data_IF_550652045369
#
_entry.id   IF_550652045369
#
_cell.length_a   1.000
_cell.length_b   1.000
_cell.length_c   1.000
_cell.angle_alpha   90.00
_cell.angle_beta   90.00
_cell.angle_gamma   90.00
#
_symmetry.space_group_name_H-M   'P 1'
#
loop_
_entity.id
_entity.type
_entity.pdbx_description
1 polymer ?
#
# COMPACT_ATOMS: atom_id res chain seq x y z
N UNK A 1 -1.55 -8.02 30.07
CA UNK A 1 -2.47 -7.81 28.68
C UNK A 1 -2.69 -9.14 28.33
N UNK A 2 -2.67 -10.79 28.60
CA UNK A 2 -3.55 -11.78 28.55
C UNK A 2 -4.53 -12.04 29.22
N UNK A 3 -5.17 -11.26 29.96
CA UNK A 3 -6.56 -11.75 30.34
C UNK A 3 -7.46 -11.28 29.34
N UNK A 4 -6.95 -9.59 28.63
CA UNK A 4 -8.12 -9.29 27.68
C UNK A 4 -8.38 -10.00 26.42
N UNK A 5 -7.25 -10.55 26.16
CA UNK A 5 -7.12 -11.67 24.42
C UNK A 5 -7.96 -12.69 24.67
N UNK A 6 -7.94 -13.18 25.99
CA UNK A 6 -8.85 -14.59 26.23
C UNK A 6 -10.14 -14.37 26.49
N UNK A 7 -10.64 -13.20 26.88
CA UNK A 7 -12.20 -12.68 26.79
C UNK A 7 -12.71 -12.29 25.53
N UNK A 8 -11.63 -11.79 24.92
CA UNK A 8 -12.21 -11.03 23.41
C UNK A 8 -11.81 -12.83 22.23
N UNK A 9 -11.45 -13.24 22.63
CA UNK A 9 -11.54 -14.89 21.73
C UNK A 9 -12.43 -15.46 22.18
N UNK A 10 -13.02 -15.49 23.68
CA UNK A 10 -14.48 -16.43 23.55
C UNK A 10 -15.14 -15.99 23.24
N UNK A 11 -15.35 -14.58 23.09
CA UNK A 11 -17.07 -13.93 22.70
C UNK A 11 -16.85 -14.10 20.89
N UNK A 12 -15.74 -13.87 20.05
CA UNK A 12 -15.79 -14.21 19.04
C UNK A 12 -15.62 -15.01 18.48
N UNK A 13 -15.76 -16.87 19.60
CA UNK A 13 -15.38 -17.77 19.33
C UNK A 13 -14.38 -18.25 18.66
N UNK A 14 -13.11 -17.79 18.81
CA UNK A 14 -12.17 -18.12 18.27
C UNK A 14 -11.06 -18.46 19.47
N UNK A 15 -10.05 -20.30 18.97
CA UNK A 15 -9.21 -20.22 19.81
C UNK A 15 -7.58 -19.36 20.06
N UNK A 16 -7.36 -18.84 21.16
CA UNK A 16 -6.39 -18.51 21.45
C UNK A 16 -4.73 -18.41 20.48
N UNK A 17 -4.78 -19.41 19.96
CA UNK A 17 -3.56 -20.09 19.25
C UNK A 17 -4.09 -19.87 17.81
N UNK A 18 -5.23 -19.99 17.20
CA UNK A 18 -5.46 -19.98 15.72
C UNK A 18 -4.76 -18.90 15.29
N UNK A 19 -4.40 -18.98 13.73
CA UNK A 19 -3.93 -17.15 13.37
C UNK A 19 -5.04 -16.57 13.17
N UNK A 20 -5.97 -16.51 13.06
CA UNK A 20 -7.34 -15.55 13.62
C UNK A 20 -7.42 -14.83 14.66
N UNK A 21 -6.85 -15.42 15.65
CA UNK A 21 -6.53 -14.35 16.58
C UNK A 21 -4.61 -14.07 17.12
N UNK A 22 -4.24 -14.34 16.32
CA UNK A 22 -3.43 -13.10 16.11
C UNK A 22 -3.61 -11.56 15.45
N UNK A 23 -2.68 -10.84 16.14
CA UNK A 23 -3.47 -9.64 15.96
C UNK A 23 -2.75 -8.96 14.75
N UNK A 24 -3.42 -8.52 13.07
CA UNK A 24 -2.76 -8.27 12.63
C UNK A 24 -2.95 -6.64 12.36
N UNK A 25 -1.63 -5.81 12.27
CA UNK A 25 -2.18 -4.94 12.14
C UNK A 25 -2.89 -4.15 10.81
N UNK A 26 -4.69 -3.10 11.64
CA UNK A 26 -5.17 -3.10 10.36
C UNK A 26 -4.60 -1.69 9.68
N UNK A 27 -3.47 -1.11 9.80
CA UNK A 27 -3.02 -0.20 9.59
C UNK A 27 -1.96 -0.53 8.28
N UNK A 28 -1.81 -0.05 7.11
CA UNK A 28 -0.87 0.02 6.15
C UNK A 28 0.39 1.03 6.77
N UNK A 29 1.35 0.78 6.33
CA UNK A 29 2.93 0.90 6.29
C UNK A 29 3.03 1.06 4.67
N UNK A 30 2.45 2.98 4.64
CA UNK A 30 3.11 3.54 3.38
C UNK A 30 3.85 4.70 3.79
N UNK A 31 5.02 4.03 3.08
CA UNK A 31 6.62 5.13 3.38
C UNK A 31 6.35 5.75 2.30
N UNK A 32 6.70 6.97 2.45
CA UNK A 32 7.24 7.79 1.66
C UNK A 32 8.43 8.38 1.61
N UNK A 33 9.37 7.87 0.74
CA UNK A 33 10.96 8.27 0.93
C UNK A 33 11.31 8.92 0.10
N UNK A 34 12.11 10.00 0.77
CA UNK A 34 12.99 11.52 0.21
C UNK A 34 11.83 12.55 0.50
N UNK A 35 11.17 12.63 1.84
CA UNK A 35 10.94 13.77 1.54
C UNK A 35 11.02 14.95 2.25
N UNK A 36 11.18 16.37 1.35
CA UNK A 36 12.03 16.91 1.92
C UNK A 36 11.48 18.56 2.77
N UNK A 37 12.25 18.69 3.85
CA UNK A 37 11.99 19.82 4.60
C UNK A 37 11.85 21.39 3.97
N UNK A 38 11.19 22.17 3.45
CA UNK A 38 11.66 23.61 3.22
C UNK A 38 12.45 24.43 4.34
N UNK A 39 12.28 23.89 5.69
CA UNK A 39 12.47 25.07 6.74
C UNK A 39 13.76 24.41 6.66
N UNK A 40 14.23 23.45 7.32
CA UNK A 40 15.52 23.05 7.74
C UNK A 40 15.90 21.83 6.64
N UNK A 41 15.51 21.67 5.18
CA UNK A 41 16.41 20.98 3.90
C UNK A 41 16.86 19.91 3.98
N UNK A 42 16.47 19.48 5.43
CA UNK A 42 16.33 17.59 6.05
C UNK A 42 15.41 17.26 5.02
N UNK A 43 15.89 15.80 4.65
CA UNK A 43 15.12 15.12 3.93
C UNK A 43 14.90 13.54 4.83
N UNK A 44 13.74 13.34 5.00
CA UNK A 44 13.78 12.24 6.00
C UNK A 44 11.98 11.64 5.31
N UNK A 45 12.11 10.07 5.49
CA UNK A 45 10.94 9.02 5.24
C UNK A 45 9.91 9.33 6.34
N UNK A 46 9.08 9.92 5.50
CA UNK A 46 7.67 9.75 6.64
C UNK A 46 6.21 8.66 6.13
N UNK A 47 5.75 7.79 6.95
CA UNK A 47 4.76 7.41 7.09
C UNK A 47 3.50 8.27 6.92
N UNK A 48 3.03 7.57 5.59
CA UNK A 48 1.38 8.43 5.21
C UNK A 48 0.64 8.44 6.34
N UNK A 49 0.34 7.41 6.96
CA UNK A 49 -0.78 7.23 7.85
C UNK A 49 -0.58 7.04 9.74
N UNK A 50 0.58 6.48 10.01
CA UNK A 50 1.06 6.88 10.93
C UNK A 50 1.33 8.05 11.69
N UNK A 51 2.46 9.00 10.73
CA UNK A 51 2.44 9.91 11.39
C UNK A 51 2.15 11.05 11.12
N UNK A 52 2.66 12.10 12.25
CA UNK A 52 1.58 13.51 12.41
C UNK A 52 2.37 14.59 11.13
N UNK A 53 2.77 13.90 10.14
CA UNK A 53 3.46 14.51 8.87
C UNK A 53 4.47 16.27 9.34
N UNK A 54 5.21 15.70 10.22
CA UNK A 54 6.20 16.70 11.19
C UNK A 54 7.62 16.53 10.58
N UNK A 55 8.55 17.15 10.50
CA UNK A 55 10.16 17.17 10.20
C UNK A 55 10.92 16.40 11.31
N UNK A 56 11.09 15.57 11.36
CA UNK A 56 11.88 15.14 12.34
C UNK A 56 13.02 15.93 13.27
N UNK A 57 14.28 17.07 12.48
CA UNK A 57 14.76 17.86 12.52
C UNK A 57 13.59 19.44 13.65
N UNK A 58 13.02 20.09 12.74
CA UNK A 58 12.79 21.16 12.83
C UNK A 58 11.18 21.26 13.62
N UNK A 59 10.69 20.26 13.78
CA UNK A 59 9.32 19.68 14.16
C UNK A 59 8.13 20.02 13.25
N UNK A 60 8.57 20.90 12.41
CA UNK A 60 7.69 21.79 11.60
C UNK A 60 6.77 21.12 10.71
N UNK A 61 5.36 21.35 10.20
CA UNK A 61 4.51 20.54 10.07
C UNK A 61 4.34 20.89 8.13
N UNK A 62 5.03 19.59 8.13
CA UNK A 62 4.67 19.18 6.34
C UNK A 62 3.89 20.19 5.48
N UNK A 63 3.90 20.62 4.38
CA UNK A 63 3.17 21.16 3.67
C UNK A 63 2.35 19.80 2.98
N UNK A 64 0.90 20.10 3.41
CA UNK A 64 -0.26 19.58 2.27
C UNK A 64 -0.32 19.23 1.42
N UNK A 65 0.00 19.82 0.64
CA UNK A 65 0.24 20.48 -0.97
C UNK A 65 1.17 19.12 -1.31
N UNK A 66 2.12 19.63 -0.92
CA UNK A 66 3.53 18.89 -1.58
C UNK A 66 3.18 17.14 -0.55
N UNK A 67 2.64 17.12 0.53
CA UNK A 67 2.67 15.92 0.37
C UNK A 67 2.02 14.68 -0.46
N UNK A 68 0.59 15.79 -0.93
CA UNK A 68 -0.39 15.12 -1.52
C UNK A 68 0.21 14.77 -3.15
N UNK A 69 0.92 15.83 -3.69
CA UNK A 69 2.04 15.51 -4.99
C UNK A 69 2.43 14.28 -4.80
N UNK A 70 3.25 14.00 -3.36
CA UNK A 70 4.04 13.12 -3.35
C UNK A 70 3.60 11.97 -3.19
N UNK A 71 2.00 11.94 -2.41
CA UNK A 71 1.58 10.41 -2.29
C UNK A 71 1.11 9.98 -3.59
N UNK A 72 0.19 11.44 -4.48
CA UNK A 72 -0.02 11.15 -5.62
C UNK A 72 1.07 9.82 -6.92
N UNK A 73 2.61 10.74 -6.53
CA UNK A 73 3.34 10.11 -7.56
C UNK A 73 3.53 8.73 -7.32
N UNK A 74 3.67 8.70 -5.93
CA UNK A 74 3.88 7.03 -5.16
C UNK A 74 2.69 6.50 -5.90
N UNK A 75 1.40 6.95 -5.65
CA UNK A 75 0.34 5.45 -6.15
C UNK A 75 0.58 5.78 -8.10
N UNK A 76 0.46 6.59 -8.30
CA UNK A 76 0.76 6.78 -9.85
C UNK A 76 2.26 5.72 -10.61
N UNK A 77 2.95 5.44 -9.15
CA UNK A 77 4.48 4.63 -10.21
C UNK A 77 3.95 3.71 -9.56
N UNK A 78 2.99 2.96 -8.66
CA UNK A 78 2.64 1.52 -8.31
C UNK A 78 2.00 1.29 -9.36
N UNK A 79 1.21 1.99 -9.88
CA UNK A 79 0.07 1.62 -11.34
C UNK A 79 0.57 1.59 -12.18
N UNK A 80 1.81 2.11 -12.34
CA UNK A 80 2.61 1.89 -13.47
C UNK A 80 3.24 1.00 -13.48
N UNK A 81 3.79 0.21 -12.38
CA UNK A 81 4.98 -1.14 -12.10
C UNK A 81 4.12 -2.00 -12.02
N UNK A 82 2.61 -1.60 -11.86
CA UNK A 82 1.73 -3.17 -12.04
C UNK A 82 1.20 -3.45 -12.96
N UNK A 83 1.46 -2.27 -14.01
CA UNK A 83 0.82 -2.36 -15.66
C UNK A 83 1.83 -3.13 -16.66
N UNK A 84 3.09 -2.31 -16.27
CA UNK A 84 4.51 -2.90 -17.00
C UNK A 84 5.01 -4.59 -16.33
N UNK A 85 4.31 -5.00 -14.90
CA UNK A 85 5.21 -6.03 -14.49
C UNK A 85 5.27 -7.16 -15.53
N UNK A 86 6.05 -8.50 -15.35
CA UNK A 86 6.30 -9.25 -16.17
C UNK A 86 5.18 -10.61 -15.74
N UNK A 87 4.85 -11.10 -16.87
CA UNK A 87 3.81 -12.16 -16.19
C UNK A 87 4.27 -13.47 -16.51
N UNK A 88 4.13 -14.28 -15.02
CA UNK A 88 5.03 -15.80 -15.01
C UNK A 88 3.91 -16.74 -15.23
N UNK A 89 4.26 -17.73 -16.22
CA UNK A 89 3.67 -19.18 -16.20
C UNK A 89 3.61 -19.96 -15.15
N UNK A 90 2.52 -20.44 -14.76
CA UNK A 90 1.57 -20.91 -13.59
C UNK A 90 2.55 -22.25 -13.30
N UNK A 91 2.55 -23.01 -14.25
CA UNK A 91 3.64 -24.13 -14.25
C UNK A 91 5.26 -24.59 -14.39
N UNK A 92 5.62 -23.56 -15.45
CA UNK A 92 7.06 -23.57 -15.64
C UNK A 92 7.69 -22.13 -14.80
N UNK A 93 6.83 -21.83 -14.26
CA UNK A 93 8.13 -20.31 -13.99
C UNK A 93 8.69 -19.11 -15.05
N UNK A 94 8.38 -19.74 -16.00
CA UNK A 94 9.17 -19.16 -16.68
C UNK A 94 8.11 -17.33 -17.39
N UNK A 95 8.91 -16.07 -17.80
CA UNK A 95 8.44 -15.19 -18.21
C UNK A 95 7.84 -15.16 -19.52
N UNK A 96 6.89 -14.58 -19.37
CA UNK A 96 6.25 -14.31 -21.04
C UNK A 96 7.25 -13.42 -21.87
N UNK A 97 7.80 -14.24 -22.87
CA UNK A 97 8.43 -13.43 -23.80
C UNK A 97 7.95 -11.91 -24.79
N UNK A 98 6.65 -12.71 -24.81
CA UNK A 98 5.88 -12.03 -26.09
C UNK A 98 4.82 -11.28 -25.56
N UNK A 99 4.12 -10.16 -25.60
CA UNK A 99 2.83 -9.36 -25.12
C UNK A 99 1.54 -10.17 -25.64
N UNK A 100 1.82 -10.20 -27.37
CA UNK A 100 0.36 -11.22 -27.25
C UNK A 100 -0.14 -13.02 -27.01
N UNK A 101 1.38 -13.01 -26.40
CA UNK A 101 1.15 -14.57 -26.42
C UNK A 101 0.15 -15.30 -25.31
N UNK A 102 -0.60 -15.48 -25.81
CA UNK A 102 -1.91 -16.49 -25.14
C UNK A 102 -1.76 -17.16 -23.76
N UNK A 103 -0.74 -17.79 -24.04
CA UNK A 103 -0.36 -19.30 -23.20
C UNK A 103 0.78 -19.54 -23.72
N UNK A 104 1.49 -20.45 -22.67
CA UNK A 104 2.76 -20.52 -22.88
C UNK A 104 3.24 -22.19 -23.06
N UNK A 105 4.24 -22.14 -24.06
CA UNK A 105 4.50 -23.55 -24.53
C UNK A 105 4.09 -24.70 -23.77
N UNK A 106 4.14 -24.62 -22.70
CA UNK A 106 3.34 -26.10 -21.57
C UNK A 106 2.38 -25.89 -21.51
N UNK A 107 1.12 -24.75 -22.38
CA UNK A 107 -0.31 -24.91 -22.25
C UNK A 107 -0.88 -24.41 -21.11
N UNK A 108 0.00 -23.56 -19.98
CA UNK A 108 -0.79 -23.31 -18.69
C UNK A 108 -0.76 -21.42 -19.33
N UNK A 109 -1.85 -21.01 -18.18
CA UNK A 109 -1.82 -19.64 -18.12
C UNK A 109 -0.48 -18.72 -17.82
N UNK A 110 -0.54 -17.65 -18.24
CA UNK A 110 0.41 -16.67 -17.17
C UNK A 110 -0.41 -16.03 -16.09
N UNK A 111 0.24 -15.72 -15.02
CA UNK A 111 -0.09 -15.02 -13.79
C UNK A 111 0.72 -14.20 -13.66
N UNK A 112 0.41 -12.66 -12.45
CA UNK A 112 0.95 -11.83 -11.94
C UNK A 112 1.73 -12.46 -10.79
N UNK A 113 3.06 -11.61 -10.48
CA UNK A 113 3.96 -12.51 -9.57
C UNK A 113 3.38 -11.91 -8.24
N UNK A 114 2.65 -11.86 -6.99
CA UNK A 114 2.21 -11.03 -5.84
C UNK A 114 3.88 -10.37 -5.28
N UNK A 115 4.56 -11.59 -5.15
CA UNK A 115 5.69 -11.68 -3.99
C UNK A 115 6.57 -9.98 -4.25
N UNK A 116 6.86 -9.08 -5.10
CA UNK A 116 7.66 -8.12 -5.04
C UNK A 116 6.71 -7.05 -4.89
N UNK A 117 5.39 -6.93 -4.31
CA UNK A 117 4.39 -5.79 -4.15
C UNK A 117 3.77 -6.09 -2.49
N UNK A 118 4.30 -7.12 -2.26
CA UNK A 118 3.54 -7.49 -0.37
C UNK A 118 3.51 -6.58 0.71
N UNK A 119 4.12 -5.59 0.73
CA UNK A 119 4.29 -4.90 1.49
C UNK A 119 3.38 -3.63 1.66
N UNK A 120 2.69 -2.98 0.62
CA UNK A 120 1.65 -2.30 0.28
C UNK A 120 0.42 -2.19 -0.61
N UNK A 121 0.92 -2.81 -1.80
CA UNK A 121 -0.17 -2.32 -2.89
C UNK A 121 -0.86 -3.38 -3.04
N UNK A 122 -1.30 -4.80 -2.72
CA UNK A 122 -1.66 -5.96 -3.61
C UNK A 122 -2.23 -7.00 -3.14
N UNK A 123 -2.28 -7.28 -1.22
CA UNK A 123 -2.65 -7.91 -0.92
C UNK A 123 -3.94 -8.11 -0.76
N UNK A 124 -4.73 -6.73 -0.50
CA UNK A 124 -5.75 -6.37 -0.67
C UNK A 124 -6.23 -4.86 -0.97
N UNK A 125 -6.70 -4.72 -2.35
CA UNK A 125 -6.45 -3.31 -3.18
C UNK A 125 -7.43 -2.23 -2.82
N UNK A 126 -8.64 -3.51 -2.00
CA UNK A 126 -9.93 -2.49 -1.15
C UNK A 126 -9.32 -1.37 -0.29
N UNK A 127 -9.40 -2.35 0.48
CA UNK A 127 -8.47 -2.03 1.12
C UNK A 127 -7.76 -0.35 1.71
N UNK A 128 -6.48 -0.56 0.96
CA UNK A 128 -5.23 0.59 0.68
C UNK A 128 -6.29 1.85 -0.21
N UNK A 129 -6.89 1.72 -0.82
CA UNK A 129 -7.60 2.74 -1.63
C UNK A 129 -8.79 3.27 -0.53
N UNK A 130 -9.35 2.79 0.22
CA UNK A 130 -10.61 3.19 1.22
C UNK A 130 -9.76 4.00 1.86
N UNK A 131 -8.74 3.45 2.46
CA UNK A 131 -7.39 4.08 3.71
C UNK A 131 -7.52 5.36 3.43
N UNK A 132 -6.67 5.05 2.10
CA UNK A 132 -6.53 6.72 0.97
C UNK A 132 -7.22 7.26 0.75
N UNK A 133 -8.23 6.98 0.28
CA UNK A 133 -9.54 8.29 0.33
C UNK A 133 -10.19 8.18 1.55
N UNK A 134 -10.20 8.00 2.92
CA UNK A 134 -10.35 8.44 4.24
C UNK A 134 -9.04 9.55 4.49
N UNK A 135 -8.04 9.38 4.19
CA UNK A 135 -7.61 10.22 4.55
C UNK A 135 -6.79 11.90 3.60
N UNK A 136 -7.90 11.23 2.18
CA UNK A 136 -7.74 12.38 1.19
C UNK A 136 -8.77 13.35 1.75
N UNK A 137 -9.92 12.71 2.61
CA UNK A 137 -11.24 13.16 3.02
C UNK A 137 -10.71 13.80 4.30
N UNK A 138 -9.81 13.42 5.29
CA UNK A 138 -9.39 14.20 6.34
C UNK A 138 -8.65 15.18 6.33
N UNK A 139 -7.81 14.89 6.02
CA UNK A 139 -6.75 16.18 5.59
C UNK A 139 -7.07 17.15 4.44
N UNK A 140 -8.07 16.97 3.68
CA UNK A 140 -8.57 17.97 2.36
C UNK A 140 -7.81 17.63 1.44
N UNK A 141 -7.59 17.04 0.91
CA UNK A 141 -6.41 16.55 -0.49
C UNK A 141 -6.87 16.12 -1.66
N UNK A 142 -7.65 17.19 -2.12
CA UNK A 142 -8.16 17.25 -3.53
C UNK A 142 -7.84 16.25 -4.84
N UNK A 143 -6.35 16.78 -4.74
CA UNK A 143 -6.02 15.86 -5.97
C UNK A 143 -5.99 14.58 -5.65
N UNK A 144 -5.34 14.44 -4.49
CA UNK A 144 -5.70 12.74 -4.17
C UNK A 144 -6.99 11.83 -4.28
N UNK A 145 -7.44 12.65 -4.18
CA UNK A 145 -9.19 12.26 -4.24
C UNK A 145 -9.64 11.31 -5.69
N UNK A 146 -9.32 13.04 -6.48
CA UNK A 146 -9.76 13.29 -8.02
C UNK A 146 -9.06 11.80 -8.42
N UNK A 147 -7.65 11.89 -8.20
CA UNK A 147 -6.87 10.60 -8.55
C UNK A 147 -7.27 8.90 -8.58
N UNK A 148 -7.78 8.92 -7.12
CA UNK A 148 -8.52 7.65 -6.33
C UNK A 148 -9.56 7.59 -7.32
N UNK A 149 -10.60 8.17 -7.28
CA UNK A 149 -11.82 8.02 -7.82
C UNK A 149 -11.64 8.14 -9.44
N UNK A 150 -10.56 8.25 -10.29
CA UNK A 150 -10.77 8.17 -11.50
C UNK A 150 -9.80 6.92 -11.81
N UNK A 151 -9.39 6.06 -11.04
CA UNK A 151 -8.90 4.82 -10.93
C UNK A 151 -9.71 3.44 -11.39
N UNK A 152 -10.75 3.78 -10.46
CA UNK A 152 -12.01 3.02 -11.21
C UNK A 152 -12.00 1.32 -11.48
N UNK A 153 -11.29 0.73 -10.13
CA UNK A 153 -11.36 -0.86 -9.58
C UNK A 153 -12.58 -1.32 -9.52
#
# INVERSE_FOLDING_TARGET
MKKIRNVCCKIVNISESSKEAEFEDPCFDLILQNVPCYKCYMVSEVNVFKDLWKCEGCKDDYDSQTMEKLICQFVEQQLLFYQIQDLYCVKCKQTQDYSFQKSCQCSAQFQIKLDQFEKCFIRTPTQLFDSLLQLAIEKNLHGLKTLISSINI
#
